data_IF_317380317730
#
_entry.id   IF_317380317730
#
_cell.length_a   1.000
_cell.length_b   1.000
_cell.length_c   1.000
_cell.angle_alpha   90.00
_cell.angle_beta   90.00
_cell.angle_gamma   90.00
#
_symmetry.space_group_name_H-M   'P 1'
#
loop_
_entity.id
_entity.type
_entity.pdbx_description
1 polymer ?
#
# COMPACT_ATOMS: atom_id res chain seq x y z
N UNK A 1 39.39 47.14 16.43
CA UNK A 1 38.48 47.19 17.08
C UNK A 1 37.40 45.85 17.21
N UNK A 2 36.85 45.87 18.30
CA UNK A 2 35.40 44.69 18.93
C UNK A 2 36.06 43.00 18.66
N UNK A 3 35.48 42.20 19.33
CA UNK A 3 34.94 42.48 20.91
C UNK A 3 35.59 40.54 21.09
N UNK A 4 35.98 40.59 22.47
CA UNK A 4 36.14 39.18 22.92
C UNK A 4 35.34 39.22 24.18
N UNK A 5 34.50 37.64 23.77
CA UNK A 5 33.22 37.49 24.69
C UNK A 5 33.36 36.34 25.07
N UNK A 6 34.51 35.79 26.10
CA UNK A 6 33.99 35.74 27.55
C UNK A 6 33.42 34.18 27.00
N UNK A 7 34.20 32.89 27.36
CA UNK A 7 33.51 31.83 28.71
C UNK A 7 34.83 32.02 29.83
N UNK A 8 34.48 32.19 30.81
CA UNK A 8 35.47 32.04 32.05
C UNK A 8 34.90 30.43 32.99
N UNK A 9 36.15 29.92 32.61
CA UNK A 9 36.01 28.93 34.28
C UNK A 9 35.12 28.54 34.86
N UNK A 10 35.00 27.11 34.67
CA UNK A 10 34.43 26.24 35.78
C UNK A 10 35.42 24.88 36.23
N UNK A 11 36.18 25.03 37.29
CA UNK A 11 36.46 23.90 38.29
C UNK A 11 37.19 22.74 37.83
N UNK A 12 38.10 22.73 38.25
CA UNK A 12 39.30 21.79 38.26
C UNK A 12 38.22 20.02 38.92
N UNK A 13 37.60 18.93 37.61
CA UNK A 13 37.25 17.95 37.70
C UNK A 13 37.64 17.25 36.79
N UNK A 14 38.64 16.13 37.49
CA UNK A 14 39.58 14.94 36.92
C UNK A 14 38.79 14.26 35.70
N UNK A 15 39.16 14.72 34.38
CA UNK A 15 38.85 14.19 33.20
C UNK A 15 39.05 12.60 33.08
N UNK A 16 38.59 11.37 33.79
CA UNK A 16 38.83 10.20 33.64
C UNK A 16 39.58 10.23 32.12
N UNK A 17 40.35 9.49 31.56
CA UNK A 17 40.19 9.13 30.02
C UNK A 17 38.66 8.98 29.85
N UNK A 18 38.30 9.81 28.73
CA UNK A 18 37.11 9.10 27.74
C UNK A 18 37.67 7.85 26.80
N UNK A 19 37.58 6.78 27.20
CA UNK A 19 38.13 5.95 26.43
C UNK A 19 36.85 6.38 25.24
N UNK A 20 37.37 6.42 24.28
CA UNK A 20 37.05 6.26 22.61
C UNK A 20 37.36 4.37 22.60
N UNK A 21 35.89 3.84 23.00
CA UNK A 21 36.22 2.61 22.62
C UNK A 21 36.00 2.04 21.59
N UNK A 22 37.44 2.08 21.26
CA UNK A 22 37.84 1.54 19.64
C UNK A 22 36.48 0.33 19.60
N UNK A 23 35.80 0.01 18.50
CA UNK A 23 35.33 -0.80 18.40
C UNK A 23 36.16 -1.93 17.93
N UNK A 24 35.91 -2.46 19.06
CA UNK A 24 36.56 -3.97 18.84
C UNK A 24 36.21 -4.74 17.55
N UNK A 25 37.98 -5.14 16.69
CA UNK A 25 37.27 -6.23 15.63
C UNK A 25 36.27 -7.03 15.97
N UNK A 26 36.36 -7.76 17.22
CA UNK A 26 35.20 -8.86 17.30
C UNK A 26 33.70 -8.06 17.72
N UNK A 27 33.19 -7.08 17.72
CA UNK A 27 32.15 -5.89 17.39
C UNK A 27 31.69 -5.45 16.27
N UNK A 28 33.05 -5.76 15.46
CA UNK A 28 32.37 -5.07 13.73
C UNK A 28 32.29 -6.83 13.28
N UNK A 29 33.10 -7.42 13.93
CA UNK A 29 32.79 -9.49 13.10
C UNK A 29 31.28 -9.30 13.68
N UNK A 30 30.72 -8.88 14.85
CA UNK A 30 29.42 -9.44 14.98
C UNK A 30 28.14 -8.51 14.51
N UNK A 31 29.03 -7.07 14.54
CA UNK A 31 27.71 -6.78 13.62
C UNK A 31 27.75 -7.52 12.19
N UNK A 32 28.47 -7.73 11.65
CA UNK A 32 28.68 -8.38 10.39
C UNK A 32 27.95 -9.48 9.84
N UNK A 33 27.87 -9.96 11.07
CA UNK A 33 27.04 -11.59 11.55
C UNK A 33 25.45 -11.60 11.22
N UNK A 34 25.30 -10.18 12.37
CA UNK A 34 24.04 -9.92 12.05
C UNK A 34 23.59 -9.26 11.44
N UNK A 35 23.96 -8.35 10.30
CA UNK A 35 23.32 -7.68 9.22
C UNK A 35 23.26 -8.92 8.60
N UNK A 36 24.46 -10.11 8.33
CA UNK A 36 24.09 -11.12 7.59
C UNK A 36 22.79 -11.84 7.67
N UNK A 37 22.81 -12.01 9.05
CA UNK A 37 21.37 -13.05 9.08
C UNK A 37 20.07 -12.13 9.11
N UNK A 38 20.56 -11.09 9.51
CA UNK A 38 19.20 -9.98 9.00
C UNK A 38 18.67 -10.14 7.67
N UNK A 39 20.12 -9.82 6.51
CA UNK A 39 19.44 -10.47 5.21
C UNK A 39 19.16 -11.46 5.21
N UNK A 40 19.42 -12.64 6.01
CA UNK A 40 18.99 -14.04 5.26
C UNK A 40 17.95 -14.47 5.79
N UNK A 41 17.70 -13.88 7.37
CA UNK A 41 15.96 -13.73 7.63
C UNK A 41 14.85 -13.09 6.87
N UNK A 42 15.25 -11.73 6.50
CA UNK A 42 14.50 -11.24 5.18
C UNK A 42 13.98 -11.74 4.09
N UNK A 43 15.21 -12.53 3.90
CA UNK A 43 15.62 -13.41 2.21
C UNK A 43 14.66 -14.44 2.42
N UNK A 44 14.71 -14.99 3.45
CA UNK A 44 13.82 -17.03 3.51
C UNK A 44 12.25 -16.09 3.91
N UNK A 45 11.89 -15.03 4.49
CA UNK A 45 10.65 -14.55 4.49
C UNK A 45 10.18 -14.25 2.93
N UNK A 46 11.00 -13.57 1.94
CA UNK A 46 10.40 -13.29 0.94
C UNK A 46 10.14 -14.14 -0.15
N UNK A 47 11.25 -15.88 0.28
CA UNK A 47 11.01 -17.30 -0.79
C UNK A 47 9.70 -17.52 -0.32
N UNK A 48 9.59 -17.13 0.94
CA UNK A 48 8.30 -17.83 1.59
C UNK A 48 6.75 -17.71 1.03
N UNK A 49 6.72 -15.79 1.06
CA UNK A 49 5.90 -15.27 0.40
C UNK A 49 5.84 -16.02 -1.60
N UNK A 50 6.97 -15.69 -2.25
CA UNK A 50 6.88 -16.28 -3.32
C UNK A 50 6.37 -17.75 -3.78
N UNK A 51 6.38 -18.44 -2.77
CA UNK A 51 5.84 -20.05 -2.76
C UNK A 51 4.11 -20.04 -2.81
N UNK A 52 3.91 -19.13 -1.93
CA UNK A 52 2.50 -19.09 -1.27
C UNK A 52 1.56 -18.94 -2.10
N UNK A 53 2.07 -18.50 -3.75
CA UNK A 53 0.74 -18.74 -4.49
C UNK A 53 0.66 -19.79 -5.18
N UNK A 54 1.15 -20.96 -4.66
CA UNK A 54 1.40 -21.98 -5.49
C UNK A 54 0.92 -23.20 -4.41
N UNK A 55 0.85 -23.00 -3.03
CA UNK A 55 -0.05 -23.46 -1.93
C UNK A 55 -1.54 -23.43 -2.19
N UNK A 56 -2.02 -24.57 -1.71
CA UNK A 56 -3.75 -24.28 -1.84
C UNK A 56 -4.29 -24.16 -0.26
N UNK A 57 -5.22 -23.50 -0.21
CA UNK A 57 -5.52 -23.81 0.96
C UNK A 57 -7.14 -24.38 0.79
N UNK A 58 -7.53 -24.86 1.71
CA UNK A 58 -8.17 -26.26 1.80
C UNK A 58 -9.50 -25.73 3.27
N UNK A 59 -9.54 -24.57 3.81
CA UNK A 59 -10.41 -23.66 4.42
C UNK A 59 -10.51 -22.24 4.35
N UNK A 60 -11.57 -21.64 4.20
CA UNK A 60 -11.90 -20.03 4.90
C UNK A 60 -10.49 -19.85 5.29
N UNK A 61 -10.32 -20.08 6.49
CA UNK A 61 -9.39 -19.65 7.53
C UNK A 61 -8.11 -19.88 6.71
N UNK A 62 -7.92 -20.57 5.94
CA UNK A 62 -6.63 -20.46 4.95
C UNK A 62 -6.64 -19.40 3.76
N UNK A 63 -7.64 -18.80 3.67
CA UNK A 63 -7.83 -17.73 2.39
C UNK A 63 -8.23 -16.23 2.90
N UNK A 64 -8.25 -16.34 4.26
CA UNK A 64 -7.99 -15.27 5.03
C UNK A 64 -6.61 -15.08 5.65
N UNK A 65 -5.78 -16.09 5.70
CA UNK A 65 -4.77 -15.76 6.10
C UNK A 65 -3.86 -14.93 4.95
N UNK A 66 -4.27 -16.31 3.31
CA UNK A 66 -3.76 -15.73 2.53
C UNK A 66 -3.53 -13.97 2.25
N UNK A 67 -5.14 -13.81 2.03
CA UNK A 67 -5.51 -12.27 1.78
C UNK A 67 -4.65 -11.40 2.83
N UNK A 68 -4.79 -11.45 3.92
CA UNK A 68 -3.80 -10.69 5.41
C UNK A 68 -2.47 -10.71 5.07
N UNK A 69 -1.81 -11.91 4.60
CA UNK A 69 -0.49 -11.12 4.02
C UNK A 69 -0.28 -10.77 2.71
N UNK A 70 -1.69 -11.04 1.96
CA UNK A 70 -1.01 -9.89 0.46
C UNK A 70 -1.53 -8.41 1.08
N UNK A 71 -2.45 -8.17 1.74
CA UNK A 71 -2.28 -6.99 2.74
C UNK A 71 -1.56 -6.06 3.19
N UNK A 72 -0.38 -7.49 4.15
CA UNK A 72 0.35 -7.31 4.21
C UNK A 72 1.87 -6.02 3.88
N UNK A 73 1.95 -7.47 2.65
CA UNK A 73 2.87 -7.05 2.10
C UNK A 73 3.01 -5.74 0.69
N UNK A 74 1.34 -5.49 0.32
CA UNK A 74 1.18 -4.27 -0.55
C UNK A 74 1.62 -2.65 0.28
N UNK A 75 1.08 -2.85 1.94
CA UNK A 75 1.79 -1.43 2.38
C UNK A 75 3.40 -1.29 1.98
N UNK A 76 4.31 -1.92 1.49
CA UNK A 76 5.20 -1.69 1.04
C UNK A 76 5.68 -1.73 -0.14
N UNK A 77 4.55 -1.90 -0.94
CA UNK A 77 4.85 -1.76 -2.83
C UNK A 77 4.42 -0.16 -2.67
N UNK A 78 5.74 0.15 -3.23
CA UNK A 78 5.50 1.64 -4.07
C UNK A 78 5.03 1.86 -5.51
N UNK A 79 5.05 0.80 -5.69
CA UNK A 79 4.94 0.82 -7.41
C UNK A 79 3.20 -0.15 -7.68
N UNK A 80 2.40 0.57 -7.60
CA UNK A 80 1.22 0.19 -8.14
C UNK A 80 0.89 -0.48 -9.21
N UNK A 81 2.11 -1.29 -9.96
CA UNK A 81 2.31 -2.24 -10.91
C UNK A 81 2.88 -3.45 -10.84
N UNK A 82 3.26 -3.15 -9.55
CA UNK A 82 4.06 -4.28 -8.80
C UNK A 82 2.93 -5.60 -8.01
N UNK A 83 1.56 -4.98 -8.21
CA UNK A 83 0.04 -5.83 -7.76
C UNK A 83 0.50 -7.43 -7.44
N UNK A 84 0.41 -8.00 -6.58
CA UNK A 84 0.54 -9.29 -6.35
C UNK A 84 -0.91 -10.17 -6.94
N UNK A 85 -0.62 -10.04 -8.58
CA UNK A 85 -1.28 -11.13 -8.95
C UNK A 85 -1.44 -12.51 -8.83
N UNK A 86 -0.26 -12.89 -9.28
CA UNK A 86 -0.38 -14.37 -8.84
C UNK A 86 -0.96 -14.89 -7.29
N UNK A 87 -0.81 -14.05 -6.22
CA UNK A 87 -1.32 -14.17 -5.15
C UNK A 87 -2.92 -14.11 -4.98
N UNK A 88 -3.13 -13.26 -6.10
CA UNK A 88 -5.16 -12.84 -5.77
C UNK A 88 -5.48 -13.65 -7.02
N UNK A 89 -4.78 -14.38 -7.69
CA UNK A 89 -4.94 -15.69 -8.69
C UNK A 89 -5.43 -17.07 -7.85
N UNK A 90 -4.28 -17.45 -6.75
CA UNK A 90 -3.64 -17.83 -6.12
C UNK A 90 -5.38 -18.32 -4.82
N UNK A 91 -5.76 -17.40 -4.66
CA UNK A 91 -7.13 -16.50 -3.35
C UNK A 91 -8.05 -17.09 -4.25
N UNK A 92 -8.27 -16.53 -5.77
CA UNK A 92 -9.51 -17.31 -6.11
C UNK A 92 -9.64 -18.48 -6.31
N UNK A 93 -8.93 -19.02 -7.23
CA UNK A 93 -8.37 -20.56 -7.17
C UNK A 93 -9.11 -21.31 -5.88
N UNK A 94 -8.84 -21.03 -4.54
CA UNK A 94 -8.80 -21.68 -3.40
C UNK A 94 -10.25 -21.23 -3.19
N UNK A 95 -10.97 -20.01 -3.34
CA UNK A 95 -12.26 -19.77 -3.15
C UNK A 95 -13.01 -20.53 -3.90
N UNK A 96 -13.20 -20.49 -5.31
CA UNK A 96 -13.83 -21.75 -6.47
C UNK A 96 -13.87 -23.00 -6.19
N UNK A 97 -12.54 -23.47 -5.80
CA UNK A 97 -12.60 -25.04 -5.15
C UNK A 97 -13.44 -25.39 -3.88
N UNK A 98 -13.92 -24.27 -3.18
CA UNK A 98 -14.83 -24.29 -1.61
C UNK A 98 -16.10 -23.76 -2.23
N UNK A 99 -16.29 -23.33 -3.32
CA UNK A 99 -18.00 -22.54 -3.77
C UNK A 99 -18.44 -23.26 -5.06
N UNK A 100 -17.15 -23.48 -5.97
CA UNK A 100 -17.59 -23.81 -7.23
C UNK A 100 -17.39 -22.23 -7.89
N UNK A 101 -17.52 -22.28 -9.33
CA UNK A 101 -17.68 -21.70 -10.22
C UNK A 101 -18.85 -20.26 -9.50
N UNK A 102 -18.79 -18.79 -9.79
CA UNK A 102 -19.77 -18.44 -9.59
C UNK A 102 -20.16 -18.41 -10.91
N UNK A 103 -21.88 -18.73 -11.00
CA UNK A 103 -22.68 -18.17 -12.31
C UNK A 103 -22.25 -17.29 -12.92
N UNK A 104 -22.13 -17.07 -14.28
CA UNK A 104 -21.85 -16.00 -14.82
C UNK A 104 -23.30 -14.84 -14.44
N UNK A 105 -22.69 -14.11 -14.17
CA UNK A 105 -23.67 -13.02 -13.56
C UNK A 105 -23.96 -12.28 -14.94
N UNK A 106 -24.49 -12.50 -15.18
CA UNK A 106 -25.37 -12.10 -16.96
C UNK A 106 -25.99 -10.66 -16.43
N UNK A 107 -25.17 -9.44 -16.39
CA UNK A 107 -25.85 -8.24 -15.30
C UNK A 107 -27.19 -7.85 -16.36
N UNK A 108 -28.33 -8.00 -15.41
CA UNK A 108 -29.66 -7.99 -15.94
C UNK A 108 -29.45 -7.37 -17.05
N UNK A 109 -30.22 -7.60 -18.42
CA UNK A 109 -29.70 -6.36 -19.16
C UNK A 109 -31.34 -5.18 -19.17
N UNK A 110 -32.18 -5.83 -18.09
CA UNK A 110 -33.31 -5.11 -17.82
C UNK A 110 -32.48 -3.92 -16.96
N UNK A 111 -31.78 -3.66 -15.59
CA UNK A 111 -31.52 -3.28 -14.86
C UNK A 111 -30.36 -2.36 -16.01
N UNK A 112 -29.68 -2.57 -16.45
CA UNK A 112 -28.91 -1.59 -17.33
C UNK A 112 -29.29 -0.80 -18.33
N UNK A 113 -30.54 -1.24 -18.77
CA UNK A 113 -31.52 -0.34 -19.51
C UNK A 113 -31.98 0.29 -18.96
N UNK A 114 -32.67 0.26 -18.01
CA UNK A 114 -33.49 1.10 -16.74
C UNK A 114 -32.50 2.14 -16.18
N UNK A 115 -31.26 1.95 -16.05
CA UNK A 115 -30.13 2.87 -15.41
C UNK A 115 -29.87 3.97 -16.84
N UNK A 116 -29.09 3.09 -18.13
CA UNK A 116 -28.79 4.13 -19.11
C UNK A 116 -30.45 5.15 -19.62
N UNK A 117 -31.42 4.54 -19.27
CA UNK A 117 -32.47 5.63 -20.03
C UNK A 117 -32.78 6.75 -18.41
N UNK A 118 -32.16 6.35 -17.21
CA UNK A 118 -32.22 7.43 -16.46
C UNK A 118 -31.01 8.43 -16.23
N UNK A 119 -30.53 7.89 -16.71
CA UNK A 119 -28.89 8.72 -17.32
C UNK A 119 -28.98 9.90 -17.93
N UNK A 120 -29.81 9.18 -19.26
CA UNK A 120 -30.44 9.90 -20.22
C UNK A 120 -31.28 11.21 -20.06
N UNK A 121 -32.09 10.78 -19.09
CA UNK A 121 -33.49 11.70 -19.17
C UNK A 121 -32.69 12.69 -17.74
N UNK A 122 -31.71 12.34 -17.26
CA UNK A 122 -31.17 13.48 -16.16
C UNK A 122 -30.17 14.25 -17.27
N UNK A 123 -29.11 13.50 -17.98
CA UNK A 123 -28.57 14.24 -19.36
C UNK A 123 -29.55 15.24 -19.49
N UNK A 124 -30.68 15.15 -20.44
CA UNK A 124 -31.42 15.73 -21.29
C UNK A 124 -32.06 16.89 -20.41
N UNK A 125 -32.52 16.80 -19.42
CA UNK A 125 -32.68 17.79 -18.29
C UNK A 125 -31.69 18.99 -17.74
N UNK A 126 -30.60 18.57 -17.85
CA UNK A 126 -29.32 19.19 -17.69
C UNK A 126 -28.98 20.19 -18.71
N UNK A 127 -29.20 19.39 -20.50
CA UNK A 127 -28.96 20.89 -21.52
C UNK A 127 -30.27 21.26 -21.22
N UNK A 128 -31.03 20.54 -21.21
CA UNK A 128 -32.51 22.12 -21.21
C UNK A 128 -32.09 23.04 -20.18
N UNK A 129 -32.08 22.69 -18.96
CA UNK A 129 -31.25 24.10 -17.62
C UNK A 129 -30.17 24.61 -18.21
N UNK A 130 -29.17 24.55 -19.41
CA UNK A 130 -28.23 25.07 -19.20
C UNK A 130 -28.79 25.67 -20.91
N UNK A 131 -29.99 25.41 -21.39
CA UNK A 131 -29.70 25.99 -22.70
C UNK A 131 -31.00 26.88 -22.10
N UNK A 132 -31.96 27.12 -21.13
CA UNK A 132 -32.85 28.12 -20.76
C UNK A 132 -32.21 29.12 -19.62
N UNK A 133 -30.85 28.78 -19.34
CA UNK A 133 -30.14 29.54 -18.52
C UNK A 133 -28.86 30.56 -19.50
N UNK A 134 -28.32 29.98 -20.80
CA UNK A 134 -28.11 31.37 -21.88
C UNK A 134 -28.56 31.51 -22.54
N UNK A 135 -30.32 31.42 -22.42
CA UNK A 135 -31.66 32.02 -23.32
C UNK A 135 -31.96 33.31 -22.49
N UNK A 136 -32.18 33.17 -20.83
CA UNK A 136 -31.86 34.16 -20.16
C UNK A 136 -30.67 35.02 -19.90
N UNK A 137 -29.45 34.57 -19.82
CA UNK A 137 -28.99 35.65 -20.11
C UNK A 137 -28.15 36.39 -21.23
N UNK A 138 -28.72 35.95 -22.31
CA UNK A 138 -28.69 37.05 -23.74
C UNK A 138 -30.13 37.40 -23.74
N UNK A 139 -30.98 37.85 -22.83
CA UNK A 139 -32.12 38.45 -23.04
C UNK A 139 -32.11 39.81 -23.15
N UNK A 140 -32.56 40.66 -23.69
CA UNK A 140 -32.28 42.29 -23.91
C UNK A 140 -33.09 42.91 -22.85
N UNK A 141 -31.92 43.63 -21.99
CA UNK A 141 -32.57 44.16 -20.76
C UNK A 141 -32.99 45.37 -21.63
N UNK A 142 -34.79 45.67 -21.21
CA UNK A 142 -35.31 46.82 -21.45
C UNK A 142 -35.66 47.94 -20.74
#
# INVERSE_FOLDING_TARGET
MLVDTGIQVLTAGASAPRRIAAATPAADSQYVTACEAEVFAMTEVLKLQDTMPVLRASSLLGIVAKLEMIIGADREIGDLTDFPWPHIASVLRDLKAMTGDLPRSRPDRTITRADVARHWNEATKLMTALSDEDSLRNAPVS
#
